data_IF_939222268367
#
_entry.id   IF_939222268367
#
_cell.length_a   1.000
_cell.length_b   1.000
_cell.length_c   1.000
_cell.angle_alpha   90.00
_cell.angle_beta   90.00
_cell.angle_gamma   90.00
#
_symmetry.space_group_name_H-M   'P 1'
#
loop_
_entity.id
_entity.type
_entity.pdbx_description
1 polymer ?
#
# COMPACT_ATOMS: atom_id res chain seq x y z
N UNK A 1 -40.66 -12.60 -8.78
CA UNK A 1 -39.78 -13.58 -7.91
C UNK A 1 -38.57 -13.35 -7.38
N UNK A 2 -38.75 -13.56 -6.05
CA UNK A 2 -37.58 -12.76 -5.50
C UNK A 2 -36.13 -13.54 -5.60
N UNK A 3 -35.27 -12.71 -6.50
CA UNK A 3 -34.06 -12.79 -7.01
C UNK A 3 -33.15 -13.80 -5.77
N UNK A 4 -32.50 -15.18 -6.06
CA UNK A 4 -32.20 -15.75 -5.36
C UNK A 4 -30.82 -15.42 -4.97
N UNK A 5 -30.47 -15.09 -3.66
CA UNK A 5 -29.63 -14.51 -2.75
C UNK A 5 -28.07 -14.99 -3.69
N UNK A 6 -27.99 -16.13 -4.14
CA UNK A 6 -26.70 -16.62 -5.02
C UNK A 6 -26.87 -16.16 -6.37
N UNK A 7 -27.87 -15.75 -6.81
CA UNK A 7 -27.92 -14.72 -8.54
C UNK A 7 -27.22 -12.77 -8.28
N UNK A 8 -27.49 -12.61 -6.93
CA UNK A 8 -26.90 -11.65 -6.95
C UNK A 8 -25.02 -11.21 -6.83
N UNK A 9 -24.74 -9.99 -7.14
CA UNK A 9 -23.18 -10.18 -7.42
C UNK A 9 -22.47 -10.39 -6.01
N UNK A 10 -21.24 -10.35 -5.90
CA UNK A 10 -20.18 -9.94 -5.27
C UNK A 10 -20.04 -8.57 -5.45
N UNK A 11 -20.03 -7.55 -4.44
CA UNK A 11 -20.17 -6.20 -4.55
C UNK A 11 -18.09 -6.13 -4.77
N UNK A 12 -17.32 -5.58 -5.01
CA UNK A 12 -15.76 -5.18 -4.67
C UNK A 12 -15.75 -3.79 -4.63
N UNK A 13 -15.24 -3.36 -3.59
CA UNK A 13 -15.51 -1.82 -3.56
C UNK A 13 -13.28 -1.29 -3.02
N UNK A 14 -13.33 -0.26 -4.09
CA UNK A 14 -12.30 0.18 -4.89
C UNK A 14 -11.94 -0.64 -6.34
N UNK A 15 -11.30 -0.26 -6.95
CA UNK A 15 -10.44 -0.64 -8.32
C UNK A 15 -9.26 -0.20 -8.37
N UNK A 16 -8.53 -0.44 -7.39
CA UNK A 16 -7.06 -0.31 -7.10
C UNK A 16 -6.65 -2.02 -7.20
N UNK A 17 -5.56 -2.07 -7.41
CA UNK A 17 -4.81 -3.53 -7.94
C UNK A 17 -5.26 -4.70 -7.50
N UNK A 18 -5.43 -4.70 -5.88
CA UNK A 18 -6.43 -6.09 -5.03
C UNK A 18 -8.12 -6.06 -5.61
N UNK A 19 -8.69 -5.04 -5.95
CA UNK A 19 -9.92 -5.21 -6.27
C UNK A 19 -9.87 -5.48 -7.54
N UNK A 20 -9.22 -5.13 -8.38
CA UNK A 20 -9.77 -5.50 -10.11
C UNK A 20 -9.31 -7.54 -9.72
N UNK A 21 -7.88 -7.20 -9.11
CA UNK A 21 -7.41 -9.06 -9.30
C UNK A 21 -8.56 -10.09 -8.77
N UNK A 22 -9.48 -9.08 -7.48
CA UNK A 22 -10.56 -10.00 -7.23
C UNK A 22 -11.84 -10.07 -8.15
N UNK A 23 -12.37 -9.03 -8.63
CA UNK A 23 -13.09 -9.07 -9.99
C UNK A 23 -12.19 -10.67 -10.65
N UNK A 24 -11.23 -10.59 -11.39
CA UNK A 24 -10.60 -11.52 -12.15
C UNK A 24 -11.16 -12.95 -11.17
N UNK A 25 -10.39 -13.32 -10.36
CA UNK A 25 -10.82 -14.14 -9.47
C UNK A 25 -12.16 -14.74 -9.27
N UNK A 26 -12.98 -13.83 -9.16
CA UNK A 26 -14.47 -14.33 -8.99
C UNK A 26 -14.79 -14.54 -10.51
N UNK A 27 -14.69 -14.08 -11.84
CA UNK A 27 -14.79 -14.23 -13.15
C UNK A 27 -14.35 -15.65 -13.31
N UNK A 28 -13.08 -16.13 -13.18
CA UNK A 28 -12.73 -17.44 -13.03
C UNK A 28 -13.61 -18.77 -12.06
N UNK A 29 -13.82 -18.40 -11.24
CA UNK A 29 -15.23 -19.18 -10.79
C UNK A 29 -16.29 -19.01 -10.91
N UNK A 30 -17.08 -18.32 -12.59
CA UNK A 30 -18.28 -18.14 -12.87
C UNK A 30 -19.17 -16.90 -11.61
N UNK A 31 -18.50 -16.64 -10.64
CA UNK A 31 -19.06 -15.58 -10.17
C UNK A 31 -19.29 -13.94 -10.78
N UNK A 32 -20.36 -13.42 -10.52
CA UNK A 32 -20.48 -12.13 -10.76
C UNK A 32 -19.87 -10.76 -9.83
N UNK A 33 -19.17 -10.28 -10.57
CA UNK A 33 -18.39 -9.21 -9.09
C UNK A 33 -19.11 -7.89 -9.45
N UNK A 34 -19.05 -7.24 -9.19
CA UNK A 34 -19.33 -5.38 -9.26
C UNK A 34 -18.35 -4.70 -8.43
N UNK A 35 -17.54 -3.98 -9.00
CA UNK A 35 -16.46 -3.66 -8.84
C UNK A 35 -16.92 -1.52 -8.53
N UNK A 36 -16.87 -1.37 -7.24
CA UNK A 36 -17.59 0.07 -7.45
C UNK A 36 -15.98 1.22 -7.08
N UNK A 37 -15.90 1.93 -8.04
CA UNK A 37 -14.66 2.76 -7.59
C UNK A 37 -15.20 4.02 -7.64
N UNK A 38 -14.33 4.90 -6.59
CA UNK A 38 -14.90 6.41 -6.24
C UNK A 38 -13.87 6.94 -6.95
N UNK A 39 -13.04 6.70 -7.44
CA UNK A 39 -12.15 7.94 -8.79
C UNK A 39 -12.76 8.01 -9.92
N UNK A 40 -12.70 8.84 -11.17
CA UNK A 40 -13.01 8.66 -11.84
C UNK A 40 -12.30 7.52 -13.23
N UNK A 41 -10.90 6.69 -12.78
CA UNK A 41 -11.18 5.98 -13.58
C UNK A 41 -10.22 4.55 -12.51
N UNK A 42 -10.00 3.99 -12.94
CA UNK A 42 -9.43 2.00 -12.47
C UNK A 42 -7.92 2.58 -11.87
N UNK A 43 -7.70 2.29 -10.87
CA UNK A 43 -6.33 2.54 -10.37
C UNK A 43 -6.08 4.05 -10.07
N UNK A 44 -7.53 4.62 -9.28
CA UNK A 44 -7.21 5.75 -9.07
C UNK A 44 -5.96 6.65 -8.59
N UNK A 45 -6.18 5.97 -6.59
CA UNK A 45 -5.39 5.77 -5.70
C UNK A 45 -3.82 5.82 -6.23
N UNK A 46 -3.24 4.68 -7.30
CA UNK A 46 -1.91 4.23 -7.76
C UNK A 46 -1.77 5.43 -8.72
N UNK A 47 -2.80 6.13 -9.81
CA UNK A 47 -2.49 7.15 -10.64
C UNK A 47 -1.51 8.50 -9.22
N UNK A 48 -2.70 8.75 -8.38
CA UNK A 48 -2.03 9.87 -7.63
C UNK A 48 -0.80 9.82 -7.15
N UNK A 49 -0.02 8.77 -6.98
CA UNK A 49 1.61 8.10 -7.00
C UNK A 49 2.00 8.03 -8.19
N UNK A 50 1.49 8.61 -9.49
CA UNK A 50 2.07 8.00 -10.22
C UNK A 50 3.17 7.82 -11.27
N UNK A 51 4.09 8.96 -10.21
CA UNK A 51 5.48 9.39 -10.46
C UNK A 51 6.46 8.32 -9.34
N UNK A 52 6.09 7.74 -8.43
CA UNK A 52 7.10 6.86 -7.86
C UNK A 52 7.32 5.50 -8.30
N UNK A 53 8.35 5.06 -8.76
CA UNK A 53 8.58 4.12 -9.49
C UNK A 53 7.91 2.69 -7.88
N UNK A 54 8.08 1.51 -8.75
CA UNK A 54 8.05 0.24 -7.94
C UNK A 54 9.07 -0.37 -7.32
N UNK A 55 9.12 -1.02 -6.04
CA UNK A 55 10.30 -2.01 -5.80
C UNK A 55 10.03 -3.18 -6.15
N UNK A 56 8.80 -3.47 -6.85
CA UNK A 56 8.40 -5.14 -7.17
C UNK A 56 7.80 -4.79 -8.92
N UNK A 57 8.63 -5.97 -9.58
CA UNK A 57 8.76 -6.29 -10.98
C UNK A 57 7.67 -6.30 -11.56
N UNK A 58 7.34 -6.41 -12.99
CA UNK A 58 6.44 -6.60 -13.57
C UNK A 58 5.82 -8.04 -13.33
N UNK A 59 6.60 -8.40 -12.84
CA UNK A 59 6.23 -9.96 -12.62
C UNK A 59 5.67 -10.48 -11.43
N UNK A 60 6.21 -9.62 -10.44
CA UNK A 60 5.31 -9.53 -9.20
C UNK A 60 4.01 -8.83 -9.11
N UNK A 61 3.59 -7.55 -9.73
CA UNK A 61 2.90 -7.04 -9.91
C UNK A 61 1.64 -7.15 -10.62
N UNK A 62 1.87 -8.23 -11.63
CA UNK A 62 0.64 -8.34 -12.24
C UNK A 62 0.37 -10.31 -11.83
N UNK A 63 -1.13 -9.79 -11.41
CA UNK A 63 -2.41 -11.05 -11.14
C UNK A 63 -2.22 -12.49 -11.94
N UNK A 64 -2.17 -13.04 -12.02
CA UNK A 64 -1.99 -14.71 -13.01
C UNK A 64 -3.79 -14.53 -13.71
N UNK A 65 -4.83 -14.07 -12.57
CA UNK A 65 -5.91 -14.47 -12.97
C UNK A 65 -6.25 -13.46 -13.97
N UNK A 66 -5.83 -12.29 -13.44
CA UNK A 66 -5.71 -10.98 -14.63
C UNK A 66 -5.43 -11.11 -15.94
N UNK A 67 -3.92 -11.90 -15.70
CA UNK A 67 -3.30 -11.92 -17.13
C UNK A 67 -3.80 -12.86 -17.95
N UNK A 68 -4.52 -13.91 -17.39
CA UNK A 68 -5.35 -14.88 -18.51
C UNK A 68 -6.75 -13.88 -18.80
N UNK A 69 -7.29 -13.31 -18.28
CA UNK A 69 -8.56 -12.22 -18.49
C UNK A 69 -7.55 -11.36 -19.74
N UNK A 70 -6.48 -10.80 -20.08
CA UNK A 70 -6.00 -10.03 -20.28
C UNK A 70 -5.65 -10.50 -21.70
N UNK A 71 -5.35 -11.88 -21.47
CA UNK A 71 -4.54 -12.60 -23.25
C UNK A 71 -5.36 -12.39 -24.30
N UNK A 72 -6.73 -12.19 -23.88
CA UNK A 72 -7.51 -12.78 -25.38
C UNK A 72 -7.51 -10.93 -25.57
N UNK A 73 -7.52 -10.13 -25.61
CA UNK A 73 -8.07 -8.93 -25.67
C UNK A 73 -6.39 -7.92 -26.62
N UNK A 74 -5.65 -8.84 -27.02
CA UNK A 74 -4.18 -8.42 -27.92
C UNK A 74 -3.29 -7.70 -26.71
N UNK A 75 -3.53 -7.86 -25.05
CA UNK A 75 -2.65 -7.00 -24.17
C UNK A 75 -1.09 -7.51 -24.57
N UNK A 76 -0.52 -6.35 -24.64
CA UNK A 76 0.91 -6.97 -24.51
C UNK A 76 1.67 -6.83 -23.01
N UNK A 77 2.06 -8.15 -22.53
CA UNK A 77 2.46 -7.70 -21.23
C UNK A 77 3.93 -7.43 -20.96
N UNK A 78 4.17 -6.34 -20.22
CA UNK A 78 5.35 -5.47 -20.52
C UNK A 78 6.27 -6.93 -19.65
N UNK A 79 7.98 -6.22 -20.07
CA UNK A 79 8.43 -7.36 -19.31
C UNK A 79 8.53 -7.47 -17.88
N UNK A 80 8.73 -9.20 -17.73
CA UNK A 80 8.76 -9.26 -16.67
C UNK A 80 9.82 -8.92 -15.26
N UNK A 81 11.03 -8.55 -16.01
CA UNK A 81 11.96 -8.45 -15.03
C UNK A 81 12.40 -6.34 -14.59
N UNK A 82 11.19 -5.82 -15.74
CA UNK A 82 11.38 -4.37 -15.21
C UNK A 82 10.52 -4.01 -14.39
N UNK A 83 10.67 -2.99 -14.03
CA UNK A 83 10.29 -2.29 -12.49
C UNK A 83 9.16 -1.18 -13.39
N UNK A 84 8.00 -0.85 -12.82
CA UNK A 84 7.21 0.12 -13.30
C UNK A 84 6.86 1.17 -12.30
N UNK A 85 6.99 2.13 -13.05
CA UNK A 85 6.22 3.34 -12.34
C UNK A 85 4.66 3.24 -11.96
N UNK A 86 4.07 3.64 -11.03
CA UNK A 86 2.32 3.79 -10.37
C UNK A 86 2.04 3.94 -11.48
N UNK A 87 2.46 4.87 -12.79
CA UNK A 87 1.60 5.62 -13.40
C UNK A 87 1.65 4.47 -14.79
N UNK A 88 2.43 3.72 -14.89
CA UNK A 88 3.18 2.65 -16.30
C UNK A 88 2.16 1.35 -15.24
N UNK A 89 2.09 1.32 -14.05
CA UNK A 89 1.24 -0.07 -13.88
C UNK A 89 -0.65 0.46 -13.76
N UNK A 90 -0.69 1.51 -13.61
CA UNK A 90 -2.30 2.17 -13.70
C UNK A 90 -2.87 2.06 -15.11
N UNK A 91 -1.62 2.65 -16.57
CA UNK A 91 -1.64 2.81 -17.53
C UNK A 91 -1.65 1.40 -18.22
N UNK A 92 -1.25 0.73 -18.29
CA UNK A 92 -0.87 -0.53 -18.85
C UNK A 92 -1.14 -1.43 -18.13
N UNK A 93 -1.67 -1.72 -17.02
CA UNK A 93 -2.39 -2.89 -16.47
C UNK A 93 -3.73 -2.65 -15.82
N UNK A 94 -3.55 -1.80 -14.89
CA UNK A 94 -5.15 -1.95 -13.81
C UNK A 94 -5.87 -0.99 -14.67
N UNK A 95 -6.15 0.03 -15.70
CA UNK A 95 -6.82 0.46 -16.90
C UNK A 95 -7.45 -0.73 -17.84
N UNK A 96 -6.47 -1.35 -18.76
CA UNK A 96 -6.91 -2.51 -19.66
C UNK A 96 -7.29 -3.21 -18.83
N UNK A 97 -7.34 -3.52 -17.46
CA UNK A 97 -8.40 -5.07 -16.94
C UNK A 97 -9.16 -4.16 -16.45
N UNK A 98 -9.90 -3.23 -16.18
CA UNK A 98 -11.14 -2.84 -15.92
C UNK A 98 -11.70 -2.16 -17.17
N UNK A 99 -11.04 -2.41 -18.36
CA UNK A 99 -11.85 -2.42 -19.86
C UNK A 99 -11.91 -3.75 -19.86
N UNK A 100 -11.50 -4.30 -20.02
CA UNK A 100 -11.84 -6.08 -20.34
C UNK A 100 -12.92 -6.80 -19.32
N UNK A 101 -13.12 -6.26 -17.99
CA UNK A 101 -14.19 -6.37 -17.18
C UNK A 101 -15.67 -5.76 -17.63
N UNK A 102 -15.56 -4.77 -17.92
CA UNK A 102 -16.20 -3.97 -18.82
C UNK A 102 -17.31 -3.08 -18.19
N UNK A 103 -18.72 -3.38 -17.73
CA UNK A 103 -19.57 -2.63 -17.02
C UNK A 103 -19.85 -3.44 -15.48
N UNK A 104 -19.05 -3.62 -15.28
CA UNK A 104 -18.60 -4.67 -14.00
C UNK A 104 -18.17 -3.47 -13.05
N UNK A 105 -17.36 -2.76 -13.43
CA UNK A 105 -16.67 -1.47 -12.89
C UNK A 105 -17.56 -0.64 -13.00
N UNK A 106 -17.71 0.01 -11.97
CA UNK A 106 -17.92 1.64 -12.09
C UNK A 106 -17.69 2.70 -11.48
N UNK A 107 -16.51 3.53 -12.25
CA UNK A 107 -15.89 4.68 -11.63
C UNK A 107 -16.64 5.53 -11.22
N UNK A 108 -16.82 6.96 -10.47
CA UNK A 108 -17.20 7.62 -9.82
C UNK A 108 -18.06 7.10 -9.03
N UNK A 109 -18.34 6.35 -8.28
CA UNK A 109 -18.95 5.23 -6.95
C UNK A 109 -18.94 5.24 -6.50
N UNK A 110 -18.90 6.00 -5.31
CA UNK A 110 -18.64 6.22 -3.32
C UNK A 110 -19.37 5.14 -2.66
N UNK A 111 -18.96 4.26 -2.52
CA UNK A 111 -19.80 3.60 -0.91
C UNK A 111 -19.51 4.38 -0.01
N UNK A 112 -21.27 4.70 0.33
CA UNK A 112 -20.99 5.46 1.81
C UNK A 112 -21.69 4.63 2.83
N UNK A 113 -21.98 3.40 2.45
CA UNK A 113 -22.57 2.51 3.37
C UNK A 113 -22.65 1.17 3.15
N UNK A 114 -22.68 -0.09 4.08
CA UNK A 114 -22.94 -1.34 3.65
C UNK A 114 -23.62 -1.82 4.98
N UNK A 115 -24.38 -2.80 4.94
CA UNK A 115 -25.29 -3.24 5.94
C UNK A 115 -26.52 -4.48 5.32
N UNK A 116 -26.54 -5.27 6.46
CA UNK A 116 -27.30 -6.76 6.16
C UNK A 116 -29.02 -6.01 5.53
N UNK A 117 -29.96 -6.55 4.77
CA UNK A 117 -31.36 -5.35 4.30
C UNK A 117 -32.38 -5.43 5.41
N UNK A 118 -32.47 -4.97 5.37
CA UNK A 118 -33.84 -4.58 6.80
C UNK A 118 -33.24 -4.87 8.02
N UNK A 119 -31.90 -4.67 8.48
CA UNK A 119 -31.05 -6.08 9.66
C UNK A 119 -29.95 -5.10 9.94
N UNK A 120 -30.12 -3.86 10.79
CA UNK A 120 -29.78 -2.59 11.74
C UNK A 120 -28.11 -4.10 12.25
N UNK A 121 -27.24 -3.37 12.68
CA UNK A 121 -26.57 -4.06 13.55
C UNK A 121 -26.55 -4.66 14.69
N UNK A 122 -27.90 -4.52 15.58
CA UNK A 122 -27.67 -4.89 16.47
C UNK A 122 -29.15 -6.12 16.25
N UNK A 123 -29.82 -6.26 15.47
CA UNK A 123 -30.71 -7.27 14.79
C UNK A 123 -29.99 -8.83 14.97
N UNK A 124 -30.49 -9.67 15.73
CA UNK A 124 -30.03 -11.17 15.34
C UNK A 124 -30.65 -11.94 14.25
N UNK A 125 -31.84 -11.55 14.42
CA UNK A 125 -32.98 -12.65 13.85
C UNK A 125 -32.61 -12.68 11.90
N UNK A 126 -32.92 -13.63 11.29
CA UNK A 126 -32.50 -13.99 10.55
C UNK A 126 -31.18 -12.93 9.90
N UNK A 127 -30.31 -12.07 9.96
CA UNK A 127 -29.64 -11.51 9.69
C UNK A 127 -28.32 -12.07 8.75
N UNK A 128 -27.86 -13.22 9.06
CA UNK A 128 -27.09 -13.63 8.16
C UNK A 128 -27.44 -14.36 6.61
N UNK A 129 -28.53 -14.45 6.70
CA UNK A 129 -29.59 -14.85 5.68
C UNK A 129 -29.80 -13.97 4.62
N UNK A 130 -30.06 -12.56 5.32
CA UNK A 130 -30.31 -11.35 4.39
C UNK A 130 -28.88 -10.83 3.42
N UNK A 131 -29.60 -10.53 2.24
CA UNK A 131 -28.48 -10.28 1.28
C UNK A 131 -27.42 -8.95 1.97
N UNK A 132 -26.26 -8.24 1.66
CA UNK A 132 -25.69 -7.22 1.88
C UNK A 132 -26.72 -5.78 1.05
N UNK A 133 -26.35 -4.59 1.67
CA UNK A 133 -27.31 -3.65 1.06
C UNK A 133 -26.22 -2.65 0.79
N UNK A 134 -25.60 -2.19 -0.51
CA UNK A 134 -24.49 -1.47 -0.70
C UNK A 134 -24.97 -0.25 -1.14
N UNK A 135 -24.88 0.71 -0.34
CA UNK A 135 -25.17 2.39 -0.42
C UNK A 135 -24.23 3.14 -1.41
N UNK A 136 -24.78 3.82 -2.58
CA UNK A 136 -23.36 4.35 -3.19
C UNK A 136 -23.98 5.71 -3.79
N UNK A 137 -22.85 6.31 -3.53
CA UNK A 137 -23.46 8.12 -4.15
C UNK A 137 -22.55 8.24 -5.65
N UNK A 138 -22.72 8.58 -6.49
CA UNK A 138 -22.50 8.52 -8.14
C UNK A 138 -21.95 10.08 -8.26
N UNK A 139 -20.91 10.40 -8.80
CA UNK A 139 -20.26 11.68 -8.85
C UNK A 139 -21.70 12.90 -9.88
N UNK A 140 -22.31 12.17 -10.00
CA UNK A 140 -23.55 12.90 -10.54
C UNK A 140 -24.32 13.46 -9.70
N UNK A 141 -24.40 12.96 -7.93
CA UNK A 141 -24.75 13.36 -7.06
C UNK A 141 -26.00 12.55 -6.73
N UNK A 142 -26.44 11.35 -7.85
CA UNK A 142 -27.16 10.47 -7.52
C UNK A 142 -27.05 9.41 -6.33
N UNK A 143 -28.37 9.20 -6.10
CA UNK A 143 -27.61 8.05 -4.83
C UNK A 143 -28.50 6.32 -5.33
N UNK A 144 -27.71 5.54 -5.02
CA UNK A 144 -27.92 3.81 -5.54
C UNK A 144 -28.19 3.13 -3.83
N UNK A 145 -29.17 2.19 -4.09
CA UNK A 145 -28.91 0.74 -3.20
C UNK A 145 -28.89 -0.32 -3.77
N UNK A 146 -27.98 -1.43 -3.99
CA UNK A 146 -27.23 -2.32 -4.28
C UNK A 146 -27.52 -3.31 -3.93
N UNK A 147 -28.03 -4.35 -4.17
CA UNK A 147 -28.13 -5.80 -3.25
C UNK A 147 -26.98 -6.75 -3.84
N UNK A 148 -25.84 -7.33 -2.78
CA UNK A 148 -24.49 -7.91 -3.12
C UNK A 148 -25.16 -9.39 -2.41
N UNK A 149 -24.51 -10.43 -2.53
CA UNK A 149 -24.35 -11.89 -1.71
C UNK A 149 -23.42 -11.62 -0.86
N UNK A 150 -21.97 -11.06 -1.03
CA UNK A 150 -20.85 -10.98 -0.32
C UNK A 150 -20.27 -9.19 -0.95
N UNK A 151 -19.61 -9.05 0.32
CA UNK A 151 -18.53 -7.80 0.00
C UNK A 151 -16.85 -8.14 0.56
N UNK A 152 -16.09 -7.35 -1.20
CA UNK A 152 -15.07 -7.43 -0.43
C UNK A 152 -14.91 -6.35 -0.63
N UNK A 153 -14.26 -5.41 0.51
CA UNK A 153 -13.77 -4.24 0.74
C UNK A 153 -11.72 -4.21 0.50
N UNK A 154 -11.76 -3.66 -0.68
CA UNK A 154 -10.46 -3.29 -1.46
C UNK A 154 -10.22 -2.18 -1.72
N UNK A 155 -10.64 -0.92 -0.78
CA UNK A 155 -10.70 0.36 -1.03
C UNK A 155 -9.24 1.33 -0.53
N UNK A 156 -8.40 -0.04 0.27
CA UNK A 156 -7.08 0.42 0.75
C UNK A 156 -7.00 1.62 1.63
N UNK A 157 -5.91 1.84 2.15
CA UNK A 157 -5.98 3.06 3.20
C UNK A 157 -5.31 4.73 1.95
N UNK A 158 -5.70 4.73 1.23
CA UNK A 158 -4.67 6.20 0.85
C UNK A 158 -5.45 7.19 1.07
N UNK A 159 -6.94 7.53 0.95
CA UNK A 159 -7.47 8.75 1.42
C UNK A 159 -7.20 9.18 2.94
N UNK A 160 -6.92 8.23 4.17
CA UNK A 160 -6.80 8.69 5.27
C UNK A 160 -5.47 8.55 5.66
N UNK A 161 -5.17 9.72 5.32
CA UNK A 161 -3.44 10.44 5.76
C UNK A 161 -3.23 9.97 7.21
N UNK A 162 -2.19 9.38 7.66
CA UNK A 162 -1.90 9.90 8.99
C UNK A 162 -1.11 11.28 9.45
N UNK A 163 -1.78 11.85 10.58
CA UNK A 163 -1.26 13.07 11.02
C UNK A 163 0.04 13.30 11.38
N UNK A 164 0.84 14.65 11.02
CA UNK A 164 1.90 14.82 11.66
C UNK A 164 2.68 14.73 13.57
N UNK A 165 1.48 14.85 14.79
CA UNK A 165 1.23 14.94 15.39
C UNK A 165 1.66 13.16 16.16
N UNK A 166 2.29 13.51 17.26
CA UNK A 166 3.40 12.53 17.88
C UNK A 166 2.17 11.51 18.84
N UNK A 167 0.74 11.64 18.96
CA UNK A 167 -0.01 11.23 19.63
C UNK A 167 -0.58 10.08 18.50
N UNK A 168 -0.21 10.28 17.20
CA UNK A 168 -1.22 9.83 16.10
C UNK A 168 -2.66 10.59 16.07
N UNK A 169 -2.59 12.08 16.65
CA UNK A 169 -3.68 12.73 16.19
C UNK A 169 -3.16 13.74 15.51
N UNK A 170 -3.73 15.05 14.56
CA UNK A 170 -3.15 15.96 14.02
C UNK A 170 -2.46 17.15 15.16
N UNK A 171 -1.37 17.66 14.72
CA UNK A 171 -0.88 18.71 15.55
C UNK A 171 -1.88 19.90 15.59
N UNK A 172 -1.72 20.71 16.23
CA UNK A 172 -2.53 21.96 16.56
C UNK A 172 -1.61 22.86 15.60
N UNK A 173 -2.99 23.07 15.29
CA UNK A 173 -2.48 24.47 13.96
C UNK A 173 -2.12 23.07 12.38
N UNK A 174 -2.17 22.07 12.58
CA UNK A 174 -1.99 21.23 11.29
C UNK A 174 -2.95 21.65 10.05
N UNK A 175 -4.26 21.94 10.47
CA UNK A 175 -5.25 21.45 9.56
C UNK A 175 -4.96 22.99 8.58
N UNK A 176 -4.93 24.74 9.98
CA UNK A 176 -4.81 25.72 9.38
C UNK A 176 -3.73 25.87 8.38
N UNK A 177 -2.68 25.39 8.77
CA UNK A 177 -1.55 24.81 7.55
C UNK A 177 -1.49 24.28 6.45
N UNK A 178 -2.86 23.52 5.68
CA UNK A 178 -2.78 22.90 4.61
C UNK A 178 -2.02 23.62 3.37
N UNK A 179 -2.14 24.49 3.48
CA UNK A 179 -1.81 25.77 2.10
C UNK A 179 -0.28 25.20 2.52
N UNK A 180 0.27 24.52 2.90
CA UNK A 180 2.05 24.49 3.08
C UNK A 180 2.26 23.04 3.70
N UNK A 181 1.05 22.02 3.90
CA UNK A 181 1.40 20.92 4.42
C UNK A 181 0.89 19.58 3.23
N UNK A 182 1.26 19.01 3.00
CA UNK A 182 1.15 17.96 2.37
C UNK A 182 1.45 16.48 3.04
N UNK A 183 0.24 15.33 2.69
CA UNK A 183 1.15 14.20 3.01
C UNK A 183 1.25 13.27 1.88
N UNK A 184 1.74 13.49 0.97
CA UNK A 184 2.25 13.16 -0.33
C UNK A 184 3.84 12.72 -0.63
N UNK A 185 4.43 12.59 -1.45
CA UNK A 185 5.95 12.29 -2.23
C UNK A 185 5.36 13.50 -2.91
N UNK A 186 6.06 14.40 -2.79
CA UNK A 186 5.83 15.47 -4.18
C UNK A 186 6.64 14.77 -5.16
N UNK A 187 5.67 15.50 -6.43
CA UNK A 187 6.32 14.90 -7.84
C UNK A 187 7.54 16.24 -8.72
N UNK A 188 8.47 15.95 -8.40
CA UNK A 188 9.09 16.80 -8.29
C UNK A 188 9.43 17.34 -10.27
N UNK A 189 9.13 16.40 -11.09
CA UNK A 189 9.12 16.11 -12.37
C UNK A 189 8.12 17.29 -12.84
N UNK A 190 7.03 17.03 -11.87
CA UNK A 190 6.04 18.03 -12.55
C UNK A 190 6.93 20.10 -12.33
N UNK A 191 7.04 20.73 -13.04
CA UNK A 191 7.78 22.17 -13.18
C UNK A 191 6.84 23.08 -11.93
N UNK A 192 5.69 22.70 -11.53
CA UNK A 192 4.70 23.96 -11.07
C UNK A 192 5.07 23.86 -9.20
N UNK A 193 4.93 21.70 -9.24
CA UNK A 193 5.58 21.41 -8.17
C UNK A 193 6.95 21.34 -7.54
N UNK A 194 7.53 21.65 -8.74
CA UNK A 194 9.19 21.93 -8.40
C UNK A 194 9.62 23.30 -7.82
N UNK A 195 8.93 24.14 -8.71
CA UNK A 195 9.04 25.70 -7.97
C UNK A 195 9.00 25.39 -6.66
N UNK A 196 7.93 24.91 -6.56
CA UNK A 196 7.47 25.51 -4.70
C UNK A 196 8.34 24.64 -3.88
N UNK A 197 9.43 24.12 -4.04
CA UNK A 197 10.23 23.25 -3.61
C UNK A 197 11.76 24.17 -3.52
N UNK A 198 11.77 24.21 -4.93
CA UNK A 198 12.96 24.71 -5.31
C UNK A 198 13.98 25.92 -4.48
N UNK A 199 14.95 25.89 -3.84
CA UNK A 199 15.59 26.98 -2.89
C UNK A 199 14.76 26.93 -1.54
N UNK A 200 13.80 25.90 -1.29
CA UNK A 200 13.23 26.18 -0.15
C UNK A 200 14.16 25.25 0.91
N UNK A 201 13.87 25.32 1.88
CA UNK A 201 13.52 24.46 3.71
C UNK A 201 12.44 24.16 3.46
N UNK A 202 12.32 22.73 3.72
CA UNK A 202 11.83 21.93 3.70
C UNK A 202 11.01 21.12 4.84
N UNK A 203 10.61 20.86 5.86
CA UNK A 203 10.67 19.92 6.70
C UNK A 203 9.66 18.35 6.36
N UNK A 204 10.73 17.15 6.23
CA UNK A 204 10.26 16.01 6.03
C UNK A 204 9.77 15.11 7.39
N UNK A 205 8.36 14.61 7.51
CA UNK A 205 8.19 14.21 9.13
C UNK A 205 7.82 12.70 8.61
N UNK A 206 8.60 12.31 9.09
CA UNK A 206 8.90 10.14 8.86
C UNK A 206 9.83 9.97 8.92
N UNK A 207 9.77 8.08 9.18
CA UNK A 207 11.07 7.41 8.55
C UNK A 207 10.81 6.21 8.26
N UNK A 208 9.69 6.05 7.15
CA UNK A 208 9.15 5.08 5.97
C UNK A 208 9.76 5.18 5.00
N UNK A 209 9.77 4.46 3.38
CA UNK A 209 10.34 4.60 2.47
C UNK A 209 10.01 5.95 1.71
N UNK A 210 8.50 6.49 1.90
CA UNK A 210 8.05 6.98 1.42
C UNK A 210 9.16 8.28 1.96
N UNK A 211 9.21 8.71 3.02
CA UNK A 211 10.00 9.71 3.74
C UNK A 211 11.48 10.10 3.20
N UNK A 212 12.23 8.52 3.12
CA UNK A 212 13.77 8.68 2.28
C UNK A 212 13.30 8.72 1.02
N UNK A 213 12.20 8.32 0.07
CA UNK A 213 12.33 9.04 -1.43
C UNK A 213 12.13 10.43 -1.64
N UNK A 214 11.31 11.03 -0.34
CA UNK A 214 11.12 12.42 -0.84
C UNK A 214 12.21 13.34 -0.39
N UNK A 215 13.42 12.60 0.76
CA UNK A 215 14.74 13.45 1.01
C UNK A 215 15.39 13.30 -0.01
N UNK A 216 15.52 12.05 -1.13
CA UNK A 216 16.03 11.46 -2.25
C UNK A 216 15.83 12.68 -3.17
N UNK A 217 14.72 12.86 -3.68
CA UNK A 217 14.13 13.93 -4.55
C UNK A 217 14.75 15.53 -4.07
N UNK A 218 14.56 15.86 -2.98
CA UNK A 218 14.83 17.48 -2.39
C UNK A 218 16.33 17.32 -2.26
N UNK A 219 17.37 16.02 -2.32
CA UNK A 219 18.87 16.65 -2.67
C UNK A 219 18.99 16.40 -3.72
N UNK A 220 18.54 15.65 -5.19
CA UNK A 220 18.68 15.78 -6.47
C UNK A 220 18.23 16.76 -6.67
N UNK A 221 17.21 17.75 -6.14
CA UNK A 221 17.12 19.50 -6.32
C UNK A 221 17.43 20.05 -6.23
N UNK A 222 18.37 19.58 -4.49
CA UNK A 222 19.54 20.50 -4.21
C UNK A 222 20.73 20.81 -5.47
N UNK A 223 20.97 19.53 -5.60
CA UNK A 223 22.31 19.17 -6.71
C UNK A 223 22.07 20.12 -7.96
N UNK A 224 20.09 20.23 -8.33
CA UNK A 224 20.19 20.73 -10.17
C UNK A 224 20.60 22.39 -10.17
N UNK A 225 20.66 22.79 -11.38
CA UNK A 225 21.24 24.47 -11.38
C UNK A 225 19.98 25.23 -11.05
N UNK A 226 18.56 24.98 -11.10
CA UNK A 226 17.60 26.03 -10.60
C UNK A 226 17.20 25.55 -8.83
N UNK A 227 17.63 24.58 -8.50
CA UNK A 227 17.82 24.17 -7.18
C UNK A 227 18.44 24.56 -6.10
N UNK A 228 19.25 25.03 -6.26
CA UNK A 228 20.39 26.04 -5.08
C UNK A 228 20.24 26.36 -3.87
N UNK A 229 20.12 26.20 -2.44
CA UNK A 229 19.37 26.46 -1.52
C UNK A 229 18.26 25.69 -1.06
N UNK A 230 17.79 24.47 -1.56
CA UNK A 230 16.77 23.59 -1.46
C UNK A 230 17.55 22.50 -0.07
N UNK A 231 16.74 22.87 0.72
CA UNK A 231 17.11 22.30 2.24
C UNK A 231 16.16 21.19 2.95
N UNK A 232 16.39 20.15 3.37
CA UNK A 232 15.36 19.48 4.06
C UNK A 232 15.79 19.54 5.91
N UNK A 233 14.77 19.78 5.94
CA UNK A 233 14.88 19.16 7.59
C UNK A 233 13.98 18.07 8.20
N UNK A 234 14.84 17.05 8.37
CA UNK A 234 14.21 15.28 8.58
C UNK A 234 13.71 15.46 9.72
N UNK A 235 12.36 14.94 9.91
CA UNK A 235 12.04 15.16 11.78
C UNK A 235 11.59 13.47 11.94
N UNK A 236 12.07 12.87 12.90
CA UNK A 236 12.62 12.06 13.63
C UNK A 236 11.57 11.70 14.98
N UNK A 237 10.81 10.96 15.48
CA UNK A 237 10.23 10.38 16.49
C UNK A 237 11.17 10.21 17.62
N UNK A 238 11.98 9.07 16.78
CA UNK A 238 13.24 8.50 17.37
C UNK A 238 14.58 9.23 17.07
N UNK A 239 15.40 8.35 17.70
CA UNK A 239 16.83 8.98 17.57
C UNK A 239 17.16 7.79 16.00
N UNK A 240 18.43 8.33 15.07
CA UNK A 240 18.85 7.34 14.37
C UNK A 240 19.65 5.99 15.03
N UNK A 241 19.04 5.16 14.29
CA UNK A 241 20.02 3.90 14.75
C UNK A 241 20.76 3.40 13.31
N UNK A 242 21.69 2.08 13.51
CA UNK A 242 21.88 1.72 11.90
C UNK A 242 20.58 1.17 11.15
N UNK A 243 19.53 0.44 12.13
CA UNK A 243 18.01 0.24 11.09
C UNK A 243 17.38 0.96 11.01
N UNK A 244 18.11 2.73 11.23
CA UNK A 244 16.79 3.68 10.64
C UNK A 244 17.09 3.65 9.01
N UNK A 245 18.24 3.61 8.40
CA UNK A 245 17.78 3.25 7.09
C UNK A 245 18.03 1.99 6.10
N UNK A 246 17.30 1.33 6.80
CA UNK A 246 17.07 -0.38 6.30
C UNK A 246 18.26 -0.97 6.38
N UNK A 247 18.35 -2.22 6.21
CA UNK A 247 19.53 -3.12 6.06
C UNK A 247 20.92 -2.96 4.88
N UNK A 248 20.39 -1.82 4.66
CA UNK A 248 21.89 -1.37 3.60
C UNK A 248 22.21 -2.46 2.18
N UNK A 249 23.78 -2.48 2.29
CA UNK A 249 23.31 -3.47 1.00
C UNK A 249 22.97 -5.51 1.87
N UNK A 250 22.70 -4.93 3.18
CA UNK A 250 21.95 -6.31 3.93
C UNK A 250 21.07 -6.76 4.22
N UNK A 251 19.90 -5.75 3.58
CA UNK A 251 18.37 -5.93 3.37
C UNK A 251 18.06 -6.61 2.43
N UNK A 252 17.42 -7.74 3.15
CA UNK A 252 16.64 -8.57 2.63
C UNK A 252 15.71 -7.88 1.22
N UNK A 253 15.54 -6.90 0.55
CA UNK A 253 15.25 -6.03 -0.08
C UNK A 253 15.98 -4.98 -1.01
N UNK A 254 16.66 -5.42 -1.91
CA UNK A 254 17.87 -4.75 -2.59
C UNK A 254 17.56 -3.04 -2.64
N UNK A 255 16.92 -2.82 -3.45
CA UNK A 255 15.97 -1.36 -3.90
C UNK A 255 15.75 -0.80 -2.47
N UNK A 256 15.35 -1.04 -1.28
CA UNK A 256 14.86 -0.53 -0.19
C UNK A 256 16.24 -0.30 0.91
N UNK A 257 17.28 -0.74 0.85
CA UNK A 257 18.57 -0.91 0.83
C UNK A 257 18.85 0.48 -0.16
N UNK A 258 18.94 0.55 -1.07
CA UNK A 258 19.40 1.40 -1.63
C UNK A 258 18.62 3.47 -1.35
N UNK A 259 17.34 2.50 -1.27
CA UNK A 259 16.89 3.66 -0.46
C UNK A 259 16.98 4.64 0.44
N UNK A 260 17.25 3.83 1.41
CA UNK A 260 18.21 4.38 2.81
C UNK A 260 19.27 4.79 2.99
N UNK A 261 19.98 4.12 1.67
CA UNK A 261 21.41 4.72 1.37
C UNK A 261 21.38 6.12 0.53
N UNK A 262 20.31 6.41 -0.24
CA UNK A 262 20.23 7.68 -1.13
C UNK A 262 20.06 9.06 0.28
N UNK A 263 18.86 8.74 1.38
CA UNK A 263 18.52 9.10 2.38
C UNK A 263 19.75 9.25 3.17
N UNK A 264 20.60 8.65 3.75
CA UNK A 264 21.51 8.60 4.26
C UNK A 264 22.54 9.69 3.27
N UNK A 265 22.88 9.74 2.25
CA UNK A 265 23.62 10.49 1.52
C UNK A 265 23.42 11.94 1.27
N UNK A 266 22.06 12.03 1.51
CA UNK A 266 21.26 13.35 1.49
C UNK A 266 21.69 14.31 2.75
N UNK A 267 21.88 12.70 3.88
CA UNK A 267 22.31 13.91 5.12
C UNK A 267 23.98 14.09 5.02
N UNK A 268 24.68 12.94 4.85
CA UNK A 268 25.90 12.79 4.46
C UNK A 268 26.94 14.34 3.84
N UNK A 269 26.08 14.63 2.72
CA UNK A 269 26.27 15.90 1.64
C UNK A 269 25.95 17.08 2.48
N UNK A 270 24.85 17.38 3.64
CA UNK A 270 24.48 18.29 3.78
C UNK A 270 23.27 19.13 3.34
N UNK A 271 22.63 18.05 2.24
CA UNK A 271 21.57 18.65 2.01
C UNK A 271 20.00 18.28 2.46
N UNK A 272 20.07 17.88 3.85
CA UNK A 272 19.25 17.60 4.87
C UNK A 272 19.70 17.42 6.46
N UNK A 273 19.03 17.88 7.10
CA UNK A 273 19.54 18.13 8.89
C UNK A 273 18.62 17.37 9.53
N UNK A 274 19.23 16.11 10.54
CA UNK A 274 18.35 15.47 10.65
C UNK A 274 18.01 16.30 12.62
N UNK A 275 16.62 16.15 12.50
CA UNK A 275 16.15 16.56 14.12
C UNK A 275 15.42 15.19 14.95
N UNK A 276 16.06 14.58 15.74
CA UNK A 276 15.43 13.23 16.36
C UNK A 276 15.12 13.70 17.72
N UNK A 277 14.26 12.60 18.10
CA UNK A 277 12.93 12.82 19.54
C UNK A 277 12.26 13.91 19.21
N UNK A 278 12.18 14.29 18.12
CA UNK A 278 10.97 15.36 17.97
C UNK A 278 9.58 15.26 17.93
N UNK A 279 8.55 14.82 18.91
CA UNK A 279 7.25 14.65 18.33
C UNK A 279 6.98 16.01 17.99
N UNK A 280 6.11 16.59 17.24
CA UNK A 280 5.58 17.42 16.93
C UNK A 280 4.10 17.35 17.61
N UNK A 281 3.84 18.49 18.21
CA UNK A 281 2.82 19.33 19.26
C UNK A 281 2.24 20.64 18.27
N UNK A 282 2.52 21.17 17.75
CA UNK A 282 2.00 22.38 16.82
C UNK A 282 2.92 22.74 15.89
N UNK A 283 1.95 23.78 14.83
CA UNK A 283 2.86 24.24 13.71
C UNK A 283 1.97 25.76 14.45
N UNK A 284 3.25 26.73 13.87
CA UNK A 284 2.85 27.59 14.14
C UNK A 284 3.23 28.68 12.96
N UNK A 285 2.92 30.08 12.52
CA UNK A 285 3.32 30.67 11.96
C UNK A 285 4.71 31.83 12.16
N UNK A 286 5.61 32.24 11.60
CA UNK A 286 6.48 33.11 11.85
C UNK A 286 5.41 34.74 10.80
N UNK A 287 6.76 35.94 11.39
CA UNK A 287 5.92 37.14 10.82
C UNK A 287 5.99 37.51 9.53
N UNK A 288 6.72 36.20 8.61
CA UNK A 288 6.87 36.24 6.74
C UNK A 288 5.50 34.80 6.71
N UNK A 289 5.20 34.32 7.49
CA UNK A 289 3.84 33.20 7.10
C UNK A 289 4.43 31.76 6.73
N UNK A 290 5.69 31.45 6.79
CA UNK A 290 6.46 30.41 6.90
C UNK A 290 6.22 29.81 8.48
N UNK A 291 5.97 28.55 8.42
CA UNK A 291 5.73 27.31 9.66
C UNK A 291 6.75 27.14 10.02
N UNK A 292 6.23 27.04 11.85
CA UNK A 292 7.42 26.97 12.66
C UNK A 292 6.79 26.04 13.31
N UNK A 293 7.47 24.45 13.51
CA UNK A 293 7.31 23.29 14.11
C UNK A 293 7.53 23.33 16.07
N UNK A 294 6.47 23.35 16.74
CA UNK A 294 7.42 23.18 17.88
C UNK A 294 6.84 21.61 18.62
N UNK A 295 7.74 21.24 19.20
CA UNK A 295 8.12 20.00 19.65
C UNK A 295 7.42 19.95 21.55
N UNK A 296 6.55 18.54 21.84
CA UNK A 296 5.92 18.42 22.78
C UNK A 296 7.22 18.51 24.27
N UNK A 297 8.34 18.77 24.12
CA UNK A 297 9.44 18.62 24.41
C UNK A 297 9.82 20.27 24.94
N UNK A 298 9.16 21.20 23.66
CA UNK A 298 9.40 22.57 24.06
C UNK A 298 10.26 23.17 23.10
N UNK A 299 11.20 22.32 22.23
CA UNK A 299 12.11 22.83 21.26
C UNK A 299 10.94 23.37 20.20
N UNK A 300 11.62 24.38 19.60
CA UNK A 300 11.07 25.49 18.74
C UNK A 300 12.33 25.51 17.67
N UNK A 301 11.91 25.10 16.35
CA UNK A 301 12.43 24.49 15.40
C UNK A 301 12.79 25.56 14.33
N UNK A 302 13.81 25.92 13.48
CA UNK A 302 13.81 27.34 12.51
C UNK A 302 12.63 26.94 11.57
N UNK A 303 12.23 27.95 11.24
CA UNK A 303 11.17 28.40 10.05
C UNK A 303 11.21 27.73 8.76
N UNK A 304 10.34 27.05 8.69
CA UNK A 304 10.13 26.19 7.17
C UNK A 304 9.12 26.56 5.93
N UNK A 305 9.57 26.47 5.14
CA UNK A 305 8.59 27.37 3.43
C UNK A 305 7.42 25.85 3.76
N UNK A 306 7.79 24.72 3.43
CA UNK A 306 6.54 23.41 3.26
C UNK A 306 7.25 22.44 4.45
N UNK A 307 5.86 21.32 4.51
CA UNK A 307 5.94 20.48 5.13
C UNK A 307 5.64 19.31 4.56
N UNK A 308 6.33 18.17 4.45
CA UNK A 308 5.92 16.93 3.92
C UNK A 308 5.46 15.58 5.20
N UNK A 309 4.78 15.67 5.56
CA UNK A 309 3.84 14.53 6.30
C UNK A 309 3.96 13.28 6.14
N UNK A 310 4.69 12.34 6.21
CA UNK A 310 4.87 10.76 5.41
C UNK A 310 4.93 9.94 6.46
N UNK A 311 4.10 10.08 7.72
CA UNK A 311 3.88 9.39 9.04
C UNK A 311 2.74 7.99 8.78
N UNK A 312 2.87 7.67 7.49
CA UNK A 312 1.47 6.53 6.78
C UNK A 312 0.40 6.65 6.55
N UNK A 313 -0.93 5.89 6.66
CA UNK A 313 -1.88 5.77 5.99
C UNK A 313 -2.99 5.00 6.91
N UNK A 314 -3.95 5.13 6.93
CA UNK A 314 -4.86 4.53 7.92
C UNK A 314 -6.45 3.66 7.04
N UNK A 315 -6.92 2.84 7.64
CA UNK A 315 -7.95 2.37 6.68
C UNK A 315 -9.32 3.46 7.80
N UNK A 316 -10.46 3.72 6.22
CA UNK A 316 -11.12 4.03 6.55
C UNK A 316 -12.47 3.10 6.44
N UNK A 317 -13.16 2.88 8.37
CA UNK A 317 -14.40 2.13 8.53
C UNK A 317 -15.64 2.66 8.32
N UNK A 318 -15.49 4.15 8.42
CA UNK A 318 -16.71 4.56 8.73
C UNK A 318 -17.98 4.09 8.06
N UNK A 319 -18.15 3.83 6.32
CA UNK A 319 -19.09 3.20 5.51
C UNK A 319 -19.28 1.56 6.20
N UNK A 320 -18.80 0.75 6.90
CA UNK A 320 -18.87 -0.69 7.41
C UNK A 320 -19.15 -0.39 8.78
N UNK A 321 -19.63 0.71 9.69
CA UNK A 321 -20.77 0.66 10.75
C UNK A 321 -21.42 -0.01 11.30
N UNK A 322 -22.43 -0.45 10.23
CA UNK A 322 -23.66 -1.39 10.07
C UNK A 322 -23.17 -2.95 10.26
N UNK A 323 -21.71 -2.76 10.11
CA UNK A 323 -21.56 -4.73 9.89
C UNK A 323 -21.07 -4.87 11.41
N UNK A 324 -20.93 -6.58 11.46
CA UNK A 324 -19.73 -7.05 12.98
C UNK A 324 -19.03 -7.39 12.23
N UNK A 325 -17.72 -6.49 12.18
CA UNK A 325 -16.46 -6.75 11.72
C UNK A 325 -15.37 -6.94 13.30
N UNK A 326 -14.54 -8.09 12.93
CA UNK A 326 -13.93 -8.57 13.86
C UNK A 326 -12.66 -7.72 13.62
N UNK A 327 -12.15 -6.58 14.56
CA UNK A 327 -10.52 -5.28 14.35
C UNK A 327 -9.90 -6.16 15.39
N UNK A 328 -8.88 -6.46 15.47
CA UNK A 328 -7.73 -5.94 16.10
C UNK A 328 -7.96 -4.13 16.90
N UNK A 329 -7.44 -4.27 18.29
CA UNK A 329 -7.54 -3.15 19.08
C UNK A 329 -6.56 -2.21 18.66
N UNK A 330 -5.53 -2.00 18.63
CA UNK A 330 -4.23 -1.42 18.12
C UNK A 330 -4.29 -0.90 16.54
N UNK A 331 -3.80 -2.35 15.51
CA UNK A 331 -3.71 -2.32 14.28
C UNK A 331 -5.14 -2.18 13.39
N UNK A 332 -6.38 -2.13 13.95
CA UNK A 332 -7.53 -2.60 13.21
C UNK A 332 -7.22 -3.27 11.77
N UNK A 333 -6.98 -4.38 11.95
CA UNK A 333 -7.08 -5.19 10.93
C UNK A 333 -7.27 -6.36 11.16
N UNK A 334 -8.29 -7.38 10.61
CA UNK A 334 -9.04 -8.72 11.29
C UNK A 334 -8.00 -9.16 12.32
N UNK A 335 -8.80 -9.46 13.67
CA UNK A 335 -8.48 -10.68 14.44
C UNK A 335 -7.37 -11.47 14.56
N UNK A 336 -8.02 -12.25 13.50
CA UNK A 336 -6.75 -13.69 12.84
C UNK A 336 -5.58 -13.24 12.23
N UNK A 337 -5.69 -12.03 11.80
CA UNK A 337 -4.56 -11.75 10.93
C UNK A 337 -3.27 -10.69 11.82
N UNK A 338 -4.02 -9.88 12.64
CA UNK A 338 -3.14 -8.93 13.12
C UNK A 338 -1.99 -9.94 13.88
N UNK A 339 -1.92 -10.90 14.68
CA UNK A 339 -0.47 -11.59 14.99
C UNK A 339 0.42 -11.91 13.64
N UNK A 340 0.07 -11.98 12.11
CA UNK A 340 0.78 -12.43 11.73
C UNK A 340 1.51 -10.93 11.34
N UNK A 341 0.91 -9.95 11.46
CA UNK A 341 1.18 -8.90 10.74
C UNK A 341 2.13 -7.46 11.64
N UNK A 342 1.82 -8.04 13.29
CA UNK A 342 2.35 -6.68 13.77
C UNK A 342 3.71 -6.55 13.42
N UNK A 343 4.08 -5.05 13.45
CA UNK A 343 5.32 -4.22 13.06
C UNK A 343 6.36 -4.52 14.13
N UNK A 344 5.38 -5.27 15.27
CA UNK A 344 7.00 -4.90 16.27
C UNK A 344 7.57 -6.37 16.67
N UNK A 345 6.67 -7.53 15.98
CA UNK A 345 7.52 -8.51 15.60
C UNK A 345 7.56 -9.68 14.72
N UNK A 346 6.97 -8.36 13.64
CA UNK A 346 7.19 -8.94 11.71
C UNK A 346 7.90 -8.26 11.33
N UNK A 347 8.41 -7.74 9.64
CA UNK A 347 9.14 -7.46 8.80
C UNK A 347 8.70 -7.61 7.83
N UNK A 348 8.66 -7.02 6.73
CA UNK A 348 8.01 -7.85 5.28
C UNK A 348 8.89 -8.93 4.72
N UNK A 349 9.82 -9.62 4.91
CA UNK A 349 10.18 -10.74 4.94
C UNK A 349 9.66 -11.91 5.56
N UNK A 350 9.36 -11.79 6.71
CA UNK A 350 8.74 -12.82 7.98
C UNK A 350 7.02 -12.96 7.96
N UNK A 351 6.26 -12.04 7.35
CA UNK A 351 5.19 -12.12 7.20
C UNK A 351 4.61 -13.45 6.11
N UNK A 352 3.93 -14.81 6.67
CA UNK A 352 4.14 -15.73 6.10
C UNK A 352 2.78 -15.33 4.81
N UNK A 353 2.03 -15.63 3.91
CA UNK A 353 0.61 -15.51 3.33
C UNK A 353 -0.36 -15.95 3.71
N UNK A 354 -1.61 -15.48 4.00
CA UNK A 354 -2.62 -15.71 4.50
C UNK A 354 -3.65 -15.48 3.25
N UNK A 355 -5.00 -16.42 3.44
CA UNK A 355 -6.01 -16.61 3.20
C UNK A 355 -7.52 -16.03 3.60
N UNK A 356 -8.25 -16.52 3.11
CA UNK A 356 -9.91 -16.30 3.70
C UNK A 356 -10.07 -16.26 4.95
N UNK A 357 -9.17 -17.39 5.79
CA UNK A 357 -9.54 -17.95 7.52
C UNK A 357 -8.90 -16.44 8.13
N UNK A 358 -7.61 -15.40 7.83
CA UNK A 358 -7.34 -14.99 8.57
C UNK A 358 -7.99 -13.67 8.17
N UNK A 359 -8.62 -13.38 6.98
CA UNK A 359 -9.44 -12.14 6.35
C UNK A 359 -10.85 -12.44 7.22
N UNK A 360 -11.67 -13.12 7.69
CA UNK A 360 -12.64 -13.24 8.04
C UNK A 360 -13.29 -12.66 9.14
N UNK A 361 -14.33 -11.91 9.12
CA UNK A 361 -15.26 -11.76 10.11
C UNK A 361 -15.81 -12.58 10.99
N UNK A 362 -16.60 -11.63 11.95
CA UNK A 362 -18.12 -12.29 12.72
C UNK A 362 -19.19 -11.82 11.91
N UNK A 363 -19.06 -11.26 10.86
CA UNK A 363 -20.54 -11.00 9.78
C UNK A 363 -19.88 -11.63 8.33
N UNK A 364 -19.95 -13.16 8.31
CA UNK A 364 -20.12 -13.58 7.11
C UNK A 364 -20.50 -13.27 5.92
N UNK A 365 -19.26 -13.56 4.85
CA UNK A 365 -19.40 -12.93 3.66
C UNK A 365 -18.94 -11.27 3.25
N UNK A 366 -18.23 -11.36 4.33
CA UNK A 366 -17.36 -9.67 4.13
C UNK A 366 -15.78 -9.70 4.30
N UNK A 367 -15.14 -9.49 3.44
CA UNK A 367 -13.62 -9.48 3.19
C UNK A 367 -13.12 -8.23 3.32
N UNK A 368 -12.17 -7.71 4.60
CA UNK A 368 -11.33 -6.48 4.42
C UNK A 368 -9.73 -7.48 3.43
N UNK A 369 -9.60 -6.73 2.23
CA UNK A 369 -8.52 -7.09 1.79
C UNK A 369 -7.76 -5.97 1.21
N UNK A 370 -6.19 -6.51 0.80
CA UNK A 370 -5.35 -5.94 0.27
C UNK A 370 -4.37 -5.21 1.42
N UNK A 371 -4.19 -3.83 1.21
CA UNK A 371 -3.66 -2.59 2.35
C UNK A 371 -4.75 -2.81 3.51
N UNK A 372 -6.05 -2.10 2.97
CA UNK A 372 -7.09 -1.82 4.07
C UNK A 372 -7.03 -3.06 4.79
N UNK A 373 -6.75 -4.54 4.67
CA UNK A 373 -7.05 -5.93 5.90
C UNK A 373 -5.42 -5.58 6.70
N UNK A 374 -4.34 -4.69 6.44
CA UNK A 374 -3.61 -4.47 6.87
C UNK A 374 -3.53 -3.70 8.47
N UNK A 375 -4.51 -2.53 8.16
CA UNK A 375 -5.44 -1.36 8.76
C UNK A 375 -3.85 -0.80 9.13
N UNK A 376 -2.89 -0.76 9.71
CA UNK A 376 -1.52 0.54 10.29
C UNK A 376 -0.67 -0.25 9.97
N UNK A 377 -0.46 -1.63 9.72
CA UNK A 377 0.98 -2.36 9.41
C UNK A 377 1.38 -1.76 8.41
N UNK A 378 2.86 -1.62 8.29
CA UNK A 378 3.18 -0.87 6.93
C UNK A 378 4.10 -2.59 6.18
N UNK A 379 3.59 -3.08 6.37
CA UNK A 379 4.58 -4.58 5.47
C UNK A 379 3.81 -5.11 4.49
N UNK A 380 3.02 -4.60 3.77
CA UNK A 380 1.96 -4.80 2.67
C UNK A 380 2.81 -5.30 1.32
N UNK A 381 2.39 -6.15 0.54
CA UNK A 381 3.13 -6.82 -0.62
C UNK A 381 1.81 -6.95 -1.72
N UNK A 382 1.70 -6.23 -2.94
CA UNK A 382 1.17 -6.50 -4.17
C UNK A 382 0.77 -8.17 -4.29
N UNK A 383 1.50 -9.18 -3.94
CA UNK A 383 1.60 -10.76 -4.03
C UNK A 383 0.88 -11.34 -2.73
N UNK A 384 0.92 -10.35 -1.92
CA UNK A 384 0.01 -10.94 -0.38
C UNK A 384 -1.21 -10.73 -0.92
N UNK A 385 -1.56 -9.56 -1.24
CA UNK A 385 -2.89 -9.23 -1.62
C UNK A 385 -3.50 -10.04 -2.68
N UNK A 386 -2.99 -10.16 -3.63
CA UNK A 386 -3.22 -10.82 -5.02
C UNK A 386 -3.41 -12.81 -4.22
N UNK A 387 -2.41 -13.45 -3.37
CA UNK A 387 -3.57 -14.79 -2.71
C UNK A 387 -4.44 -14.61 -1.58
N UNK A 388 -4.65 -13.48 -1.02
CA UNK A 388 -6.23 -13.08 -0.26
C UNK A 388 -6.95 -13.39 -1.15
N UNK A 389 -7.08 -12.48 -2.22
CA UNK A 389 -8.03 -12.46 -3.00
C UNK A 389 -8.35 -13.76 -3.74
N UNK A 390 -7.66 -14.50 -4.28
CA UNK A 390 -7.60 -15.69 -4.90
C UNK A 390 -8.15 -16.96 -3.96
N UNK A 391 -8.16 -16.38 -2.33
CA UNK A 391 -8.49 -17.22 -2.00
C UNK A 391 -9.73 -17.32 -0.97
N UNK A 392 -10.35 -15.46 -0.84
CA UNK A 392 -11.24 -15.30 -0.61
C UNK A 392 -12.23 -15.90 -2.18
N UNK A 393 -12.02 -15.87 -3.07
CA UNK A 393 -12.81 -15.88 -4.30
C UNK A 393 -13.26 -17.54 -4.36
N UNK A 394 -12.11 -18.44 -3.88
CA UNK A 394 -12.41 -19.95 -3.73
C UNK A 394 -13.21 -19.88 -2.37
N UNK A 395 -13.33 -19.43 -1.34
CA UNK A 395 -14.12 -19.69 -0.35
C UNK A 395 -15.37 -19.30 -0.77
N UNK A 396 -15.68 -17.70 -1.51
CA UNK A 396 -17.16 -17.43 -2.04
C UNK A 396 -17.69 -18.38 -2.94
N UNK A 397 -16.50 -19.11 -3.54
CA UNK A 397 -17.36 -20.29 -4.31
C UNK A 397 -17.68 -21.28 -3.73
N UNK A 398 -17.46 -21.52 -2.45
CA UNK A 398 -17.80 -23.09 -1.92
C UNK A 398 -16.03 -23.83 -1.72
N UNK A 399 -15.50 -23.72 -2.60
CA UNK A 399 -14.60 -24.51 -2.60
C UNK A 399 -13.50 -24.28 -1.44
N UNK A 400 -14.02 -24.57 -0.49
CA UNK A 400 -12.89 -24.61 0.87
C UNK A 400 -11.65 -25.12 0.69
N UNK A 401 -11.44 -26.39 0.15
CA UNK A 401 -10.42 -26.93 -0.07
C UNK A 401 -8.72 -25.75 -0.78
N UNK A 402 -9.77 -25.20 -2.18
CA UNK A 402 -8.56 -24.73 -2.65
C UNK A 402 -8.76 -22.92 -1.64
N UNK A 403 -9.98 -22.89 -1.17
CA UNK A 403 -9.45 -21.59 -0.47
C UNK A 403 -8.14 -21.30 0.59
N UNK A 404 -8.28 -22.70 1.14
CA UNK A 404 -7.30 -23.03 2.10
C UNK A 404 -6.05 -23.34 1.99
N UNK A 405 -5.39 -23.71 1.05
CA UNK A 405 -4.13 -24.27 0.19
C UNK A 405 -3.93 -22.52 0.07
N UNK A 406 -2.03 -22.23 0.80
CA UNK A 406 -1.25 -21.23 0.08
C UNK A 406 -0.54 -21.41 -1.10
N UNK A 407 -0.98 -20.87 -2.33
CA UNK A 407 -0.39 -20.64 -3.43
C UNK A 407 0.84 -19.85 -3.96
N UNK A 408 1.23 -18.56 -2.86
CA UNK A 408 2.08 -17.68 -3.35
C UNK A 408 3.08 -18.58 -2.80
N UNK A 409 4.27 -18.89 -3.37
CA UNK A 409 5.85 -18.85 -3.02
C UNK A 409 6.50 -17.49 -3.06
N UNK A 410 7.38 -17.04 -1.54
CA UNK A 410 8.02 -15.71 -1.56
C UNK A 410 9.40 -16.40 -1.95
N UNK A 411 10.37 -15.94 -2.92
CA UNK A 411 11.20 -16.05 -2.96
C UNK A 411 12.01 -16.28 -1.50
N UNK A 412 13.60 -16.87 -1.32
CA UNK A 412 14.08 -17.21 0.00
C UNK A 412 14.81 -15.83 0.19
N UNK A 413 15.34 -15.16 -0.58
CA UNK A 413 15.80 -14.01 -0.43
C UNK A 413 15.12 -12.57 0.04
N UNK A 414 13.52 -13.16 0.34
CA UNK A 414 12.53 -11.66 0.75
C UNK A 414 12.30 -11.20 -1.14
N UNK A 415 11.29 -10.70 -0.84
CA UNK A 415 10.23 -10.08 -2.15
C UNK A 415 11.25 -8.69 -2.41
N UNK A 416 12.28 -8.61 -3.27
CA UNK A 416 12.68 -7.06 -4.09
C UNK A 416 13.56 -7.15 -4.38
N UNK A 417 13.91 -7.78 -6.21
CA UNK A 417 14.99 -8.12 -6.73
C UNK A 417 15.68 -6.39 -7.56
N UNK A 418 15.61 -5.78 -6.56
CA UNK A 418 16.28 -4.44 -6.85
C UNK A 418 16.19 -3.54 -8.38
N UNK A 419 15.49 -2.52 -8.03
CA UNK A 419 15.55 -0.98 -8.62
C UNK A 419 16.05 -0.42 -7.81
N UNK A 420 17.28 0.02 -8.13
CA UNK A 420 17.72 1.68 -7.29
C UNK A 420 16.69 2.75 -8.06
N UNK A 421 16.90 4.28 -7.30
CA UNK A 421 16.07 4.92 -7.61
C UNK A 421 16.53 5.79 -8.71
N UNK A 422 17.85 4.77 -9.70
CA UNK A 422 18.44 5.62 -10.56
C UNK A 422 18.59 4.41 -11.98
N UNK A 423 18.40 4.77 -12.87
CA UNK A 423 19.05 4.49 -13.99
C UNK A 423 20.52 5.41 -14.09
N UNK A 424 21.78 5.06 -13.24
CA UNK A 424 22.76 5.55 -13.99
C UNK A 424 23.12 5.15 -15.40
N UNK A 425 23.57 5.51 -16.16
CA UNK A 425 24.70 4.88 -16.98
C UNK A 425 25.56 5.54 -16.61
N UNK A 426 26.47 4.61 -16.32
CA UNK A 426 28.10 4.30 -15.71
C UNK A 426 28.04 3.73 -14.65
N UNK A 427 27.30 2.21 -14.33
CA UNK A 427 27.72 1.40 -12.91
C UNK A 427 28.87 0.81 -13.91
N UNK A 428 30.24 0.82 -13.60
CA UNK A 428 31.40 -0.22 -13.91
C UNK A 428 30.92 -1.59 -13.80
N UNK A 429 30.76 -2.15 -14.84
CA UNK A 429 30.95 -3.64 -14.97
C UNK A 429 32.61 -4.11 -14.33
N UNK A 430 32.42 -4.83 -13.24
CA UNK A 430 33.39 -5.39 -12.02
C UNK A 430 33.38 -6.57 -12.99
N UNK A 431 34.25 -6.70 -13.92
CA UNK A 431 35.01 -7.80 -14.70
C UNK A 431 35.91 -8.54 -13.49
N UNK A 432 34.87 -9.27 -12.47
CA UNK A 432 35.61 -10.61 -12.32
C UNK A 432 36.32 -11.44 -12.93
N UNK A 433 37.10 -11.68 -13.33
CA UNK A 433 37.54 -12.63 -14.41
C UNK A 433 38.00 -14.03 -12.88
N UNK A 434 37.56 -14.46 -12.87
CA UNK A 434 37.27 -15.49 -11.87
C UNK A 434 37.49 -16.97 -12.50
N UNK A 435 38.03 -17.71 -13.24
CA UNK A 435 38.57 -19.26 -13.16
C UNK A 435 38.13 -20.33 -12.26
N UNK A 436 37.21 -20.78 -12.43
CA UNK A 436 37.34 -22.09 -11.16
C UNK A 436 35.69 -23.16 -12.00
N UNK A 437 36.05 -24.02 -11.47
CA UNK A 437 35.23 -24.87 -12.57
C UNK A 437 33.92 -25.50 -11.19
N UNK A 438 33.09 -25.84 -11.51
CA UNK A 438 32.11 -25.90 -11.10
C UNK A 438 32.06 -27.57 -10.52
N UNK A 439 31.95 -27.38 -8.45
CA UNK A 439 32.20 -28.53 -8.44
C UNK A 439 30.99 -29.42 -8.49
N UNK A 440 30.69 -30.45 -8.41
CA UNK A 440 29.54 -31.72 -8.88
C UNK A 440 28.91 -31.85 -7.56
N UNK A 441 27.01 -31.65 -7.63
CA UNK A 441 26.72 -32.42 -6.17
C UNK A 441 26.91 -33.60 -5.58
N UNK A 442 27.45 -33.49 -4.41
CA UNK A 442 27.35 -34.97 -4.03
C UNK A 442 25.84 -35.43 -3.14
N UNK A 443 25.07 -36.39 -2.96
CA UNK A 443 24.42 -37.00 -2.58
C UNK A 443 24.81 -37.58 -1.43
N UNK A 444 24.14 -36.69 -0.37
CA UNK A 444 23.49 -36.97 1.04
C UNK A 444 22.97 -38.00 2.03
N UNK A 445 22.74 -39.29 2.17
CA UNK A 445 22.37 -40.60 2.28
C UNK A 445 21.98 -40.49 4.21
N UNK A 446 20.84 -40.18 4.16
CA UNK A 446 20.74 -40.22 5.99
C UNK A 446 20.42 -41.89 6.03
N UNK A 447 21.47 -42.40 7.30
CA UNK A 447 21.34 -43.97 7.56
C UNK A 447 20.16 -43.41 9.27
N UNK A 448 19.55 -44.59 9.69
CA UNK A 448 18.55 -44.12 10.76
C UNK A 448 19.98 -44.47 11.61
N UNK A 449 19.45 -44.37 13.25
CA UNK A 449 20.00 -44.51 14.31
C UNK A 449 19.99 -46.21 15.10
N UNK A 450 21.04 -46.61 15.02
CA UNK A 450 21.14 -48.05 15.97
C UNK A 450 21.34 -47.73 17.67
N UNK A 451 19.60 -48.15 18.11
CA UNK A 451 19.45 -48.60 19.58
C UNK A 451 20.83 -49.22 20.13
N UNK A 452 21.53 -48.63 21.54
CA UNK A 452 22.48 -49.36 22.27
C UNK A 452 21.80 -50.17 23.56
N UNK A 453 21.91 -51.22 23.80
CA UNK A 453 21.68 -51.93 24.87
C UNK A 453 22.31 -51.55 26.19
#
# INVERSE_FOLDING_TARGET
MATSTQQLPVAVIGAGPVGLAAAAHLVERGIAPLVLEAGDKAGAAVRAWGHVRLFSTWGEVVDPAAGKLLAPTGWTRPDPAAYPSGGEWAKQYLQPLADALGDRVRTGATVTGVSRAGRDRIVDADRERQPFVVHVEHADGREERILARAVIDASGTWATAGPAGGSGLPALGEKAAADRITYRVPDLGNPAVRARYAGRRTAVIGSGASAFTALAYLAELADSENGTGTHAVWILRRGISGSTFGGGTADQLPARGALGLAAKAAVEKGHADAVTGFRTEAFERDADGRLVLRGEDGRRLDPVDEVIVLTGFRPDLSFLDELRLGLDERLQAPVALAPLIDPNQHSCGTVHPHGHRALSHPEQGVYLVGMKSYGRAPTFLAMTGYEQVRSVAAALAGDLDAADRVELTLPETGVCGGAGLFDTADSPQTDTGGCCAAPEPRLVQLAAPKHRS
#
